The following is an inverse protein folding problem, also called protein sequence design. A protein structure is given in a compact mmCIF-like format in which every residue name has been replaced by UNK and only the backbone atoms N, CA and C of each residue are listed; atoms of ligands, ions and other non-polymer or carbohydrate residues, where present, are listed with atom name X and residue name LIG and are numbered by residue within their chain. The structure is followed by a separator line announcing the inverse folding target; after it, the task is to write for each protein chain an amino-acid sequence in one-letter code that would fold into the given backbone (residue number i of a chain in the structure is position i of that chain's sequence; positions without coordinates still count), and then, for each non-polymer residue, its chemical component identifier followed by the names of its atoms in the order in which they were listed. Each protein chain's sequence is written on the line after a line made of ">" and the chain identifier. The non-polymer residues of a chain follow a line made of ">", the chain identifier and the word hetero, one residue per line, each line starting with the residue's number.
data_IF_339089464713
#
_entry.id   IF_339089464713
#
_cell.length_a   1.000
_cell.length_b   1.000
_cell.length_c   1.000
_cell.angle_alpha   90.00
_cell.angle_beta   90.00
_cell.angle_gamma   90.00
#
_symmetry.space_group_name_H-M   'P 1'
#
loop_
_entity.id
_entity.type
_entity.pdbx_description
1 polymer ?
#
# COMPACT_ATOMS: atom_id res chain seq x y z
N UNK A 1 -8.44 -8.79 3.99
CA UNK A 1 -8.88 -10.36 3.84
C UNK A 1 -7.68 -10.99 3.05
N UNK A 2 -7.62 -12.69 3.49
CA UNK A 2 -7.18 -13.08 2.24
C UNK A 2 -8.09 -14.52 1.96
N UNK A 3 -8.23 -14.35 0.58
CA UNK A 3 -8.93 -15.67 0.26
C UNK A 3 -8.08 -16.85 0.16
N UNK A 4 -8.43 -17.62 0.26
CA UNK A 4 -7.83 -18.98 -0.62
C UNK A 4 -8.21 -19.95 -1.41
N UNK A 5 -7.58 -20.69 -2.08
CA UNK A 5 -8.03 -21.43 -3.33
C UNK A 5 -8.75 -20.91 -4.54
N UNK A 6 -8.03 -19.45 -4.63
CA UNK A 6 -8.29 -18.84 -5.58
C UNK A 6 -7.56 -19.49 -7.35
N UNK A 7 -8.27 -19.76 -8.24
CA UNK A 7 -7.70 -19.89 -9.56
C UNK A 7 -6.35 -19.21 -10.09
N UNK A 8 -5.17 -20.04 -9.92
CA UNK A 8 -4.29 -19.33 -10.30
C UNK A 8 -4.15 -19.28 -11.88
N UNK A 9 -5.01 -19.15 -12.79
CA UNK A 9 -4.94 -19.02 -14.19
C UNK A 9 -4.80 -17.25 -14.26
N UNK A 10 -3.83 -17.05 -15.65
CA UNK A 10 -3.52 -16.46 -15.93
C UNK A 10 -4.92 -15.12 -16.32
N UNK A 11 -4.47 -13.99 -15.62
CA UNK A 11 -5.45 -12.68 -15.55
C UNK A 11 -7.11 -13.05 -14.32
N UNK A 12 -6.96 -14.25 -14.24
CA UNK A 12 -7.85 -14.58 -12.93
C UNK A 12 -8.44 -13.09 -11.82
N UNK A 13 -7.11 -12.52 -11.07
CA UNK A 13 -7.48 -11.61 -10.96
C UNK A 13 -8.06 -10.57 -11.07
N UNK A 14 -7.87 -10.17 -12.51
CA UNK A 14 -8.91 -9.08 -13.11
C UNK A 14 -10.50 -9.88 -13.35
N UNK A 15 -10.59 -11.01 -13.12
CA UNK A 15 -12.13 -11.41 -13.28
C UNK A 15 -12.32 -11.27 -12.23
N UNK A 16 -11.78 -11.76 -10.84
CA UNK A 16 -12.47 -11.48 -9.60
C UNK A 16 -12.72 -10.15 -9.60
N UNK A 17 -11.35 -9.48 -9.62
CA UNK A 17 -11.67 -7.59 -9.20
C UNK A 17 -13.21 -6.88 -9.86
N UNK A 18 -13.28 -7.21 -11.71
CA UNK A 18 -14.53 -7.06 -12.25
C UNK A 18 -15.82 -7.55 -11.89
N UNK A 19 -15.62 -8.51 -10.44
CA UNK A 19 -16.73 -8.84 -9.88
C UNK A 19 -17.33 -8.21 -8.39
N UNK A 20 -16.06 -7.66 -8.38
CA UNK A 20 -16.07 -6.99 -6.69
C UNK A 20 -16.55 -4.57 -7.20
N UNK A 21 -15.95 -4.62 -8.72
CA UNK A 21 -15.87 -3.56 -8.87
C UNK A 21 -15.11 -3.08 -10.29
N UNK A 22 -14.61 -2.30 -10.81
CA UNK A 22 -13.90 -1.86 -12.20
C UNK A 22 -13.18 -1.59 -12.09
N UNK A 23 -11.83 -2.47 -12.55
CA UNK A 23 -10.59 -2.41 -12.36
C UNK A 23 -9.65 -1.41 -12.74
N UNK A 24 -8.49 -0.54 -11.64
CA UNK A 24 -8.34 1.19 -12.40
C UNK A 24 -6.98 0.39 -13.02
N UNK A 25 -6.90 1.15 -14.54
CA UNK A 25 -5.56 1.03 -15.02
C UNK A 25 -4.94 2.06 -14.67
N UNK A 26 -3.72 1.52 -14.90
CA UNK A 26 -2.83 2.41 -14.27
C UNK A 26 -1.53 2.82 -15.29
N UNK A 27 -0.18 3.69 -15.46
CA UNK A 27 0.70 3.30 -16.28
C UNK A 27 1.08 1.85 -16.56
N UNK A 28 1.05 1.07 -15.46
CA UNK A 28 1.75 -0.41 -15.17
C UNK A 28 0.25 -1.02 -15.72
N UNK A 29 -0.58 -0.91 -16.44
CA UNK A 29 -1.78 -1.74 -16.83
C UNK A 29 -3.26 -2.15 -15.94
N UNK A 30 -3.89 -2.75 -16.39
CA UNK A 30 -4.88 -3.19 -16.02
C UNK A 30 -4.25 -3.91 -14.03
N UNK A 31 -3.68 -4.85 -14.54
CA UNK A 31 -2.64 -5.51 -13.47
C UNK A 31 -0.89 -5.26 -14.01
N UNK A 32 -0.19 -5.67 -12.79
CA UNK A 32 0.87 -5.41 -12.81
C UNK A 32 1.59 -7.05 -12.01
N UNK A 33 2.45 -7.18 -12.41
CA UNK A 33 3.56 -8.80 -12.55
C UNK A 33 4.57 -8.00 -11.09
N UNK A 34 4.29 -8.65 -10.05
CA UNK A 34 5.16 -8.71 -8.87
C UNK A 34 6.27 -10.19 -8.85
N UNK A 35 7.45 -9.89 -9.56
CA UNK A 35 8.65 -11.12 -9.64
C UNK A 35 9.79 -10.37 -9.64
N UNK A 36 10.50 -11.12 -9.39
CA UNK A 36 12.62 -10.63 -9.48
C UNK A 36 12.52 -10.70 -11.18
N UNK A 37 13.26 -9.82 -11.48
CA UNK A 37 13.62 -9.45 -12.86
C UNK A 37 14.89 -9.02 -12.84
N UNK A 38 15.74 -9.22 -14.22
CA UNK A 38 16.72 -8.69 -14.14
C UNK A 38 16.94 -6.91 -14.64
N UNK A 39 17.81 -6.33 -13.85
CA UNK A 39 17.73 -5.10 -14.08
C UNK A 39 16.55 -4.63 -13.75
N UNK A 40 16.06 -4.34 -12.36
CA UNK A 40 14.87 -3.90 -11.66
C UNK A 40 14.68 -2.50 -11.56
N UNK A 41 13.62 -2.09 -12.25
CA UNK A 41 13.71 -0.29 -11.74
C UNK A 41 13.03 -0.10 -10.62
N UNK A 42 12.39 -0.94 -10.05
CA UNK A 42 11.52 -0.53 -8.56
C UNK A 42 12.02 -1.84 -7.78
N UNK A 43 12.33 -1.77 -6.61
CA UNK A 43 12.45 -2.50 -5.13
C UNK A 43 11.51 -3.98 -5.49
N UNK A 44 10.15 -3.24 -6.23
CA UNK A 44 9.08 -4.67 -5.64
C UNK A 44 9.51 -5.87 -6.74
N UNK A 45 10.21 -5.53 -8.04
CA UNK A 45 10.83 -6.13 -8.93
C UNK A 45 12.47 -7.06 -8.53
N UNK A 46 12.73 -6.98 -6.98
CA UNK A 46 13.97 -7.19 -6.37
C UNK A 46 13.72 -8.37 -5.07
N UNK A 47 14.80 -9.32 -4.93
CA UNK A 47 14.11 -10.46 -3.59
C UNK A 47 14.40 -9.49 -2.07
N UNK A 48 15.07 -8.61 -2.20
CA UNK A 48 15.18 -7.61 -1.29
C UNK A 48 13.87 -7.26 -0.33
N UNK A 49 14.01 -7.24 0.77
CA UNK A 49 12.87 -6.95 1.87
C UNK A 49 12.46 -5.67 1.24
N UNK A 50 11.06 -5.64 1.55
CA UNK A 50 10.40 -3.99 1.29
C UNK A 50 9.61 -3.55 2.27
N UNK A 51 10.16 -2.53 3.32
CA UNK A 51 9.53 -2.00 4.24
C UNK A 51 7.95 -1.35 4.15
N UNK A 52 7.22 -1.46 5.14
CA UNK A 52 5.60 -1.37 4.77
C UNK A 52 5.55 0.76 4.32
N UNK A 53 4.79 0.33 3.33
CA UNK A 53 4.68 1.30 2.54
C UNK A 53 3.02 1.36 2.03
N UNK A 54 2.42 2.39 1.51
CA UNK A 54 1.47 2.58 1.03
C UNK A 54 1.51 2.76 -0.22
N UNK A 55 0.69 1.90 -1.81
CA UNK A 55 1.16 2.19 -2.72
C UNK A 55 1.12 3.32 -3.56
N UNK A 56 1.31 3.84 -4.17
CA UNK A 56 0.95 5.09 -5.30
C UNK A 56 0.79 6.19 -4.55
N UNK A 57 1.67 6.59 -3.66
CA UNK A 57 1.15 7.94 -2.97
C UNK A 57 1.29 8.73 -4.01
N UNK A 58 1.95 9.16 -4.55
CA UNK A 58 1.99 10.01 -5.89
C UNK A 58 0.84 10.56 -6.73
N UNK A 59 0.08 9.40 -6.92
CA UNK A 59 -1.46 9.52 -7.81
C UNK A 59 -2.60 10.04 -6.81
N UNK A 60 -3.35 11.25 -7.76
CA UNK A 60 -4.54 11.85 -7.69
C UNK A 60 -5.77 10.97 -7.85
N UNK A 61 -6.76 10.49 -7.06
CA UNK A 61 -6.72 10.41 -6.36
C UNK A 61 -5.69 9.26 -6.11
N UNK A 62 -5.33 8.16 -4.62
CA UNK A 62 -4.46 7.27 -4.53
C UNK A 62 -5.43 5.69 -4.73
N UNK A 63 -5.09 4.91 -5.39
CA UNK A 63 -6.05 4.16 -5.49
C UNK A 63 -6.26 3.26 -4.04
N UNK A 64 -7.45 2.92 -4.18
CA UNK A 64 -8.03 2.54 -2.27
C UNK A 64 -7.80 1.04 -2.23
N UNK A 65 -8.45 -0.42 -2.64
CA UNK A 65 -8.30 -1.04 -2.70
C UNK A 65 -6.89 -1.80 -3.57
N UNK A 66 -6.23 -2.58 -2.93
CA UNK A 66 -5.37 -3.44 -3.82
C UNK A 66 -5.43 -4.83 -3.17
N UNK A 67 -5.25 -5.71 -4.62
CA UNK A 67 -5.52 -7.18 -4.83
C UNK A 67 -3.97 -7.55 -4.48
N UNK A 68 -3.20 -8.78 -4.20
CA UNK A 68 -2.01 -9.38 -4.62
C UNK A 68 -2.65 -10.62 -4.16
N UNK A 69 -2.71 -11.42 -5.87
CA UNK A 69 -2.79 -12.74 -5.79
C UNK A 69 -1.48 -13.51 -5.77
N UNK A 70 -1.40 -14.43 -5.16
CA UNK A 70 -0.05 -15.36 -5.11
C UNK A 70 -0.27 -16.53 -6.62
N UNK A 71 0.46 -16.23 -7.43
CA UNK A 71 0.28 -17.37 -8.24
C UNK A 71 1.60 -18.97 -7.87
N UNK A 72 2.84 -18.12 -7.85
CA UNK A 72 3.53 -19.46 -7.00
C UNK A 72 4.54 -18.72 -6.06
N UNK A 73 4.59 -19.42 -4.94
CA UNK A 73 5.50 -18.95 -3.62
C UNK A 73 6.08 -20.15 -3.40
N UNK A 74 7.13 -20.97 -3.97
CA UNK A 74 8.02 -21.66 -3.55
C UNK A 74 9.32 -21.33 -2.77
N UNK A 75 9.74 -20.09 -2.51
CA UNK A 75 10.69 -19.72 -1.81
C UNK A 75 10.45 -19.76 -0.13
N UNK A 76 11.46 -19.87 0.95
CA UNK A 76 11.41 -19.52 1.82
C UNK A 76 11.91 -17.77 1.94
N UNK A 77 11.04 -17.62 2.95
CA UNK A 77 10.72 -16.05 3.21
C UNK A 77 9.98 -15.49 2.20
N UNK A 78 10.42 -13.89 1.80
CA UNK A 78 9.09 -13.36 0.95
C UNK A 78 8.03 -13.47 1.55
N UNK A 79 7.77 -13.32 3.18
CA UNK A 79 6.45 -13.01 3.62
C UNK A 79 5.89 -12.26 3.58
N UNK A 80 4.65 -11.60 3.31
CA UNK A 80 4.27 -10.33 3.46
C UNK A 80 3.58 -9.99 4.52
N UNK A 81 3.87 -8.67 4.76
CA UNK A 81 3.89 -7.82 6.08
C UNK A 81 2.73 -6.65 6.32
N UNK A 82 2.35 -6.51 6.67
CA UNK A 82 0.81 -5.73 6.71
C UNK A 82 0.92 -4.99 8.59
N UNK A 83 0.69 -3.73 8.17
CA UNK A 83 0.87 -2.78 9.28
C UNK A 83 -0.92 -2.13 8.94
N UNK A 84 -1.51 -1.56 10.24
CA UNK A 84 -2.58 -1.08 10.32
C UNK A 84 -2.03 0.66 10.90
N UNK A 85 -1.95 1.38 9.63
CA UNK A 85 -1.91 2.78 9.47
C UNK A 85 -3.23 3.63 10.28
N UNK A 86 -4.03 3.08 10.60
CA UNK A 86 -4.90 4.08 11.50
C UNK A 86 -4.66 3.91 12.46
N UNK A 87 -4.24 2.33 13.58
CA UNK A 87 -4.08 2.05 14.70
C UNK A 87 -2.43 2.94 15.28
N UNK A 88 -1.77 3.04 14.62
CA UNK A 88 -0.03 3.55 14.74
C UNK A 88 -0.58 5.19 14.68
N UNK A 89 -1.22 5.47 13.81
CA UNK A 89 -1.74 7.01 13.84
C UNK A 89 -2.70 7.40 15.04
N UNK A 90 -3.44 6.50 15.73
CA UNK A 90 -4.23 6.87 17.06
C UNK A 90 -2.60 6.64 17.82
N UNK A 91 -1.90 6.14 17.92
CA UNK A 91 -0.60 5.91 18.91
C UNK A 91 0.17 6.93 18.76
N UNK A 92 0.35 7.20 17.74
CA UNK A 92 1.16 8.93 17.49
C UNK A 92 0.29 9.97 18.27
N UNK A 93 -0.80 10.07 18.28
CA UNK A 93 -1.66 11.14 18.73
C UNK A 93 -1.67 10.93 20.06
N UNK A 94 -1.81 9.69 20.48
CA UNK A 94 -1.88 9.60 22.36
C UNK A 94 -0.44 9.66 22.72
N UNK A 95 0.62 8.95 22.43
CA UNK A 95 2.20 9.22 22.82
C UNK A 95 2.88 10.65 22.70
N UNK A 96 2.70 11.06 21.31
CA UNK A 96 3.13 12.35 20.93
C UNK A 96 2.36 13.44 20.30
N UNK A 97 1.94 14.06 21.04
CA UNK A 97 0.55 14.96 20.35
C UNK A 97 1.44 16.14 19.26
N UNK A 98 2.69 16.03 19.41
CA UNK A 98 3.05 16.82 18.55
C UNK A 98 3.51 16.74 17.19
N UNK A 99 3.83 15.15 17.41
CA UNK A 99 4.21 14.81 16.20
C UNK A 99 2.96 14.34 15.36
N UNK A 100 1.98 13.94 15.63
CA UNK A 100 0.60 13.63 15.28
C UNK A 100 0.00 14.96 14.28
N UNK A 101 0.34 16.51 15.30
CA UNK A 101 0.07 17.18 14.32
C UNK A 101 0.73 17.81 13.20
N UNK A 102 1.79 17.75 13.15
CA UNK A 102 3.17 18.26 12.02
C UNK A 102 3.25 16.99 11.14
N UNK A 103 2.54 15.66 11.06
CA UNK A 103 2.30 14.77 10.49
C UNK A 103 1.11 14.67 10.09
N UNK A 104 0.26 15.12 10.12
CA UNK A 104 -1.14 15.64 9.82
C UNK A 104 -1.33 16.78 9.15
N UNK A 105 -0.83 17.96 9.62
CA UNK A 105 -0.94 19.56 8.85
C UNK A 105 0.30 19.29 7.42
N UNK A 106 1.69 18.95 7.64
CA UNK A 106 2.87 19.23 6.67
C UNK A 106 2.67 18.52 5.85
N UNK A 107 2.15 19.20 4.47
CA UNK A 107 2.08 18.37 3.16
C UNK A 107 4.03 17.86 2.63
N UNK A 108 3.72 16.35 2.08
CA UNK A 108 4.75 15.90 1.26
C UNK A 108 4.92 15.98 -0.13
N UNK A 109 5.56 16.21 -0.52
CA UNK A 109 5.62 15.70 -2.23
C UNK A 109 5.49 13.78 -2.10
N UNK A 110 5.01 13.58 -2.88
CA UNK A 110 5.25 12.21 -3.33
C UNK A 110 5.43 12.68 -5.08
N UNK A 111 6.39 11.43 -5.12
CA UNK A 111 7.16 11.86 -6.53
C UNK A 111 7.60 9.99 -7.44
N UNK A 112 6.97 9.72 -8.59
CA UNK A 112 7.20 8.76 -9.20
C UNK A 112 7.77 9.32 -10.44
N UNK A 113 8.79 8.88 -10.94
CA UNK A 113 9.63 9.02 -12.52
C UNK A 113 10.24 7.75 -13.03
N UNK A 114 9.04 7.51 -14.60
CA UNK A 114 9.75 6.92 -15.63
C UNK A 114 10.13 7.49 -16.40
N UNK A 115 10.51 6.11 -17.68
CA UNK A 115 10.45 6.99 -18.76
C UNK A 115 9.21 7.11 -19.78
N UNK A 116 7.98 7.11 -19.15
CA UNK A 116 6.65 7.39 -19.79
C UNK A 116 5.98 8.29 -19.10
N UNK A 117 5.93 8.47 -17.81
CA UNK A 117 5.33 9.52 -17.04
C UNK A 117 6.23 10.31 -16.24
N UNK A 118 5.81 10.96 -15.47
CA UNK A 118 6.06 11.85 -13.94
C UNK A 118 4.91 11.77 -13.69
N UNK A 119 4.39 11.62 -12.36
CA UNK A 119 3.46 11.84 -11.53
C UNK A 119 3.49 12.23 -10.15
N UNK A 120 3.40 13.26 -9.12
CA UNK A 120 3.64 14.12 -8.17
C UNK A 120 2.57 14.55 -8.06
N UNK A 121 2.08 14.53 -6.19
CA UNK A 121 1.06 14.61 -5.89
C UNK A 121 1.66 15.44 -4.13
N UNK A 122 1.00 16.11 -3.44
CA UNK A 122 1.41 16.70 -2.38
C UNK A 122 0.13 16.14 -1.34
N UNK A 123 0.63 15.95 -0.44
CA UNK A 123 -0.40 15.54 1.03
C UNK A 123 0.56 15.55 2.41
N UNK A 124 -0.62 15.12 3.17
CA UNK A 124 0.20 14.71 4.64
C UNK A 124 0.59 13.69 4.31
N UNK A 125 1.48 13.08 5.49
CA UNK A 125 1.90 11.97 5.66
C UNK A 125 0.26 11.05 6.66
N UNK A 126 -0.09 12.06 7.55
CA UNK A 126 -1.46 11.26 8.18
C UNK A 126 -2.51 12.32 7.49
N UNK A 127 -3.27 11.87 6.86
CA UNK A 127 -4.52 12.60 5.87
C UNK A 127 -5.74 12.60 7.01
N UNK A 128 -6.47 13.55 7.47
CA UNK A 128 -7.54 13.51 8.04
C UNK A 128 -8.62 14.34 7.24
N UNK A 129 -10.48 13.92 7.28
CA UNK A 129 -11.04 14.44 6.86
C UNK A 129 -11.68 15.93 7.65
N UNK A 130 -12.94 16.48 6.67
CA UNK A 130 -12.75 17.68 6.87
C UNK A 130 -13.85 17.64 8.69
N UNK A 131 -13.97 16.57 9.00
CA UNK A 131 -14.16 16.62 10.69
C UNK A 131 -12.77 16.28 11.26
N UNK A 132 -11.81 16.64 11.11
CA UNK A 132 -10.35 16.02 11.33
C UNK A 132 -10.75 14.47 12.19
N UNK A 133 -11.16 13.64 11.10
CA UNK A 133 -11.37 12.16 11.49
C UNK A 133 -9.94 11.37 10.72
N UNK A 134 -9.15 10.55 10.84
CA UNK A 134 -8.52 9.77 9.87
C UNK A 134 -9.36 9.43 8.72
N UNK A 135 -8.93 9.33 7.60
CA UNK A 135 -9.08 9.71 6.42
C UNK A 135 -7.98 7.71 5.37
N UNK A 136 -7.03 8.75 5.79
CA UNK A 136 -5.43 8.10 5.04
C UNK A 136 -4.65 8.27 5.63
N UNK A 137 -3.41 7.05 5.48
CA UNK A 137 -1.99 7.12 6.08
C UNK A 137 -1.46 7.39 3.70
N UNK A 138 -0.37 8.13 3.89
CA UNK A 138 0.99 8.18 2.81
C UNK A 138 1.96 8.34 3.02
N UNK A 139 2.43 6.86 2.85
CA UNK A 139 4.04 6.55 3.37
C UNK A 139 4.64 5.58 2.37
N UNK A 140 5.80 6.40 2.10
CA UNK A 140 6.54 5.49 1.54
C UNK A 140 8.20 5.94 1.21
N UNK A 141 9.47 5.20 2.12
CA UNK A 141 10.80 5.89 2.29
C UNK A 141 11.65 5.90 1.21
N UNK A 142 10.69 5.64 0.12
CA UNK A 142 11.21 5.74 -1.02
C UNK A 142 10.83 6.69 -2.16
N UNK A 143 9.76 7.53 -2.41
CA UNK A 143 9.02 8.47 -2.90
C UNK A 143 8.51 9.76 -2.16
N UNK A 144 8.77 9.87 -1.07
CA UNK A 144 8.32 11.23 -0.27
C UNK A 144 9.67 12.03 -0.45
N UNK A 145 9.54 13.24 -0.52
CA UNK A 145 10.21 14.27 -0.81
C UNK A 145 10.63 15.05 0.47
N UNK A 146 11.35 15.81 0.91
CA UNK A 146 11.61 16.58 2.16
C UNK A 146 10.54 17.80 1.88
N UNK A 147 10.06 18.08 2.85
CA UNK A 147 9.10 19.33 2.79
C UNK A 147 10.14 20.51 3.17
N UNK A 148 9.63 22.13 2.13
CA UNK A 148 10.29 23.05 2.52
C UNK A 148 9.48 23.57 3.87
N UNK A 149 10.32 23.87 5.15
CA UNK A 149 9.76 24.01 5.98
C UNK A 149 11.03 25.04 6.67
N UNK A 150 11.30 25.63 7.86
CA UNK A 150 12.14 26.29 8.41
C UNK A 150 13.12 25.61 9.26
N UNK A 151 13.68 25.75 9.63
CA UNK A 151 15.13 24.67 10.44
C UNK A 151 14.00 23.48 11.69
N UNK A 152 13.49 24.71 12.33
CA UNK A 152 12.93 23.97 14.01
C UNK A 152 11.85 23.04 13.36
N UNK A 153 11.20 23.59 12.30
CA UNK A 153 9.90 22.73 12.17
C UNK A 153 10.28 21.50 11.19
N UNK A 154 11.34 21.26 10.48
CA UNK A 154 11.83 20.33 9.86
C UNK A 154 12.48 19.88 10.49
N UNK A 155 13.10 20.05 11.63
CA UNK A 155 13.56 19.06 12.56
C UNK A 155 12.83 18.13 13.11
N UNK A 156 11.79 19.31 13.50
CA UNK A 156 10.48 18.18 14.32
C UNK A 156 9.87 17.12 13.34
N UNK A 157 9.88 17.71 11.76
CA UNK A 157 9.03 16.45 11.14
C UNK A 157 9.94 15.38 10.68
N UNK A 158 11.00 15.73 10.79
CA UNK A 158 11.73 14.63 11.12
C UNK A 158 11.88 13.83 11.62
N UNK A 159 12.12 14.14 13.28
CA UNK A 159 11.61 13.25 14.24
C UNK A 159 10.29 12.74 14.17
N UNK A 160 9.79 13.39 13.97
CA UNK A 160 8.03 13.00 14.02
C UNK A 160 8.28 11.35 12.63
N UNK A 161 8.38 11.63 11.32
CA UNK A 161 8.67 11.13 10.31
C UNK A 161 9.01 9.79 10.66
N UNK A 162 10.36 9.83 11.46
CA UNK A 162 11.56 8.57 11.89
C UNK A 162 10.75 7.78 12.91
N UNK A 163 10.06 8.23 14.02
CA UNK A 163 9.21 7.42 14.83
C UNK A 163 8.00 7.26 14.52
N UNK A 164 7.22 7.88 13.21
CA UNK A 164 6.30 6.90 12.66
C UNK A 164 6.69 5.71 11.45
N UNK A 165 7.89 5.93 11.10
CA UNK A 165 8.32 4.81 9.92
C UNK A 165 8.80 3.78 11.63
N UNK A 166 9.32 3.56 12.55
CA UNK A 166 9.94 3.25 13.72
C UNK A 166 8.75 2.17 14.14
N UNK A 167 7.64 2.87 14.28
CA UNK A 167 6.63 2.10 15.03
C UNK A 167 6.21 1.06 13.54
N UNK A 168 5.61 1.82 12.29
CA UNK A 168 5.18 0.90 11.33
C UNK A 168 6.42 -0.54 11.18
N UNK A 169 7.89 -0.15 11.50
CA UNK A 169 8.70 -1.20 11.09
C UNK A 169 8.83 -2.01 12.36
N UNK A 170 7.86 -1.80 13.73
CA UNK A 170 7.83 -2.69 14.68
C UNK A 170 7.24 -3.52 14.74
N UNK A 171 7.37 -4.98 15.39
CA UNK A 171 6.85 -5.99 15.68
C UNK A 171 5.64 -6.27 15.96
N UNK A 172 5.62 -4.91 17.27
CA UNK A 172 4.47 -5.04 17.91
C UNK A 172 3.17 -4.46 16.97
N UNK A 173 3.12 -3.44 16.01
CA UNK A 173 2.08 -3.49 14.94
C UNK A 173 2.01 -3.95 13.45
N UNK A 174 3.12 -5.27 13.73
CA UNK A 174 3.39 -5.74 12.36
C UNK A 174 2.63 -6.93 12.21
N UNK A 175 1.67 -7.57 10.99
CA UNK A 175 1.81 -8.63 10.90
C UNK A 175 2.14 -9.55 9.91
N UNK A 176 2.64 -10.65 9.91
CA UNK A 176 3.89 -11.52 8.87
C UNK A 176 3.31 -12.37 8.82
N UNK A 177 2.66 -12.68 7.16
CA UNK A 177 2.51 -14.05 6.98
C UNK A 177 2.67 -14.54 5.44
N UNK A 178 2.90 -15.82 5.02
CA UNK A 178 3.71 -16.45 3.97
C UNK A 178 1.91 -15.95 2.96
N UNK A 179 1.83 -15.48 1.72
CA UNK A 179 0.80 -16.25 0.62
C UNK A 179 1.41 -17.30 0.04
N UNK A 180 0.65 -18.48 0.16
CA UNK A 180 0.76 -19.58 -0.61
C UNK A 180 0.02 -19.38 -1.89
N UNK A 181 0.86 -20.41 -2.63
CA UNK A 181 -0.40 -20.40 -4.45
C UNK A 181 -1.78 -20.79 -4.10
N UNK A 182 -2.39 -19.99 -4.79
CA UNK A 182 -3.78 -19.46 -4.74
C UNK A 182 -4.13 -18.70 -3.35
N UNK A 183 -3.61 -17.85 -2.73
CA UNK A 183 -4.30 -16.76 -2.07
C UNK A 183 -3.80 -15.22 -2.90
N UNK A 184 -4.92 -14.54 -1.96
CA UNK A 184 -5.44 -13.33 -2.89
C UNK A 184 -5.65 -12.81 -1.59
N UNK A 185 -4.74 -11.41 -1.50
CA UNK A 185 -4.80 -10.90 -0.88
C UNK A 185 -5.55 -9.47 -0.81
N UNK A 186 -6.61 -9.08 -0.06
CA UNK A 186 -7.44 -7.63 -0.56
C UNK A 186 -7.21 -6.64 0.65
N UNK A 187 -6.51 -5.60 0.52
CA UNK A 187 -6.91 -4.53 1.59
C UNK A 187 -7.08 -3.33 1.15
N UNK A 188 -6.88 -2.54 2.06
CA UNK A 188 -6.99 -1.09 1.94
C UNK A 188 -6.43 -0.39 2.08
N UNK A 189 -5.82 0.32 0.80
CA UNK A 189 -4.31 1.22 0.59
C UNK A 189 -4.75 2.66 1.30
N UNK A 190 -5.53 3.54 1.84
CA UNK A 190 -5.70 3.67 2.58
C UNK A 190 -5.49 4.00 3.69
N UNK A 191 -5.57 2.84 4.47
CA UNK A 191 -5.58 2.36 5.96
C UNK A 191 -4.10 1.54 6.41
N UNK A 192 -3.72 0.77 5.06
CA UNK A 192 -2.88 -0.53 5.33
C UNK A 192 -1.16 -0.42 4.81
N UNK A 193 -0.73 0.06 5.54
CA UNK A 193 0.84 -0.53 5.31
C UNK A 193 1.11 -2.06 4.77
N UNK A 194 1.98 -2.00 3.48
CA UNK A 194 2.29 -3.23 3.31
C UNK A 194 3.58 -3.72 2.77
N UNK A 195 4.69 -4.64 3.23
CA UNK A 195 5.75 -4.97 3.04
C UNK A 195 5.88 -6.42 2.73
N UNK A 196 6.93 -7.03 2.65
CA UNK A 196 7.50 -8.19 2.46
C UNK A 196 9.18 -8.25 3.20
N UNK A 197 8.87 -9.47 3.45
CA UNK A 197 10.79 -10.25 3.81
C UNK A 197 11.35 -10.34 2.84
N UNK A 198 12.91 -10.45 2.70
CA UNK A 198 13.12 -11.05 1.97
C UNK A 198 13.37 -12.50 1.42
N UNK A 199 13.87 -12.51 0.11
CA UNK A 199 13.63 -14.19 0.32
C UNK A 199 14.95 -14.65 -1.08
N UNK A 200 15.00 -15.89 -0.98
CA UNK A 200 16.53 -15.80 -2.25
C UNK A 200 15.83 -16.35 -3.34
N UNK A 201 16.39 -15.70 -4.50
CA UNK A 201 15.56 -16.62 -5.73
C UNK A 201 16.42 -17.30 -6.65
N UNK A 202 17.32 -18.22 -5.78
CA UNK A 202 17.76 -19.83 -6.39
C UNK A 202 17.07 -20.79 -5.45
N UNK A 203 16.30 -20.53 -4.57
CA UNK A 203 15.46 -21.38 -4.16
C UNK A 203 14.02 -21.90 -4.86
N UNK A 204 13.79 -21.05 -5.48
CA UNK A 204 12.41 -21.04 -6.07
C UNK A 204 11.97 -19.91 -6.94
N UNK A 205 10.67 -20.31 -7.55
CA UNK A 205 10.06 -19.06 -7.94
C UNK A 205 8.85 -18.28 -7.12
N UNK A 206 8.91 -16.82 -6.97
CA UNK A 206 7.78 -15.98 -5.93
C UNK A 206 7.22 -15.31 -7.23
N UNK A 207 5.86 -15.84 -7.45
CA UNK A 207 5.23 -14.75 -8.72
C UNK A 207 3.96 -14.20 -8.09
N UNK A 208 3.87 -13.10 -7.91
CA UNK A 208 2.01 -12.85 -7.66
C UNK A 208 1.72 -11.41 -8.87
N UNK A 209 0.74 -11.56 -8.75
CA UNK A 209 0.22 -10.80 -9.53
C UNK A 209 -0.75 -9.63 -8.50
N UNK A 210 -0.69 -8.08 -8.90
CA UNK A 210 -1.33 -7.08 -8.29
C UNK A 210 -2.97 -6.42 -9.44
N UNK A 211 -3.49 -5.80 -8.69
CA UNK A 211 -4.29 -4.42 -9.53
C UNK A 211 -4.81 -3.86 -7.98
N UNK A 212 -5.32 -2.77 -8.70
CA UNK A 212 -6.32 -1.87 -8.47
C UNK A 212 -7.76 -1.59 -8.42
N UNK A 213 -8.60 -1.26 -7.12
CA UNK A 213 -10.13 -0.51 -7.86
C UNK A 213 -10.17 0.28 -6.90
N UNK A 214 -11.16 1.46 -7.26
CA UNK A 214 -11.36 2.44 -6.19
C UNK A 214 -12.69 2.56 -5.78
N UNK A 215 -12.92 2.77 -4.42
CA UNK A 215 -13.86 2.57 -3.51
C UNK A 215 -15.20 3.13 -4.22
N UNK A 216 -15.42 4.10 -5.00
CA UNK A 216 -16.61 4.41 -5.97
C UNK A 216 -17.22 3.26 -6.70
N UNK A 217 -16.21 2.28 -6.87
CA UNK A 217 -16.46 0.98 -7.70
C UNK A 217 -17.50 0.26 -6.99
N UNK A 218 -16.52 -0.18 -5.61
CA UNK A 218 -16.82 -1.56 -4.89
C UNK A 218 -18.21 -0.85 -4.07
N UNK A 219 -17.84 0.28 -3.95
CA UNK A 219 -19.53 1.10 -2.92
C UNK A 219 -20.39 1.18 -3.88
N UNK A 220 -20.32 1.30 -4.92
CA UNK A 220 -21.04 1.64 -6.22
C UNK A 220 -22.11 0.09 -6.60
N UNK A 221 -21.62 -0.81 -6.86
CA UNK A 221 -21.47 -2.36 -6.96
C UNK A 221 -22.41 -2.82 -5.16
N UNK A 222 -21.91 -2.28 -4.17
CA UNK A 222 -22.71 -3.18 -3.12
C UNK A 222 -24.36 -1.95 -2.75
N UNK A 223 -24.18 -0.91 -3.04
CA UNK A 223 -25.48 -0.38 -3.34
C UNK A 223 -26.68 -0.82 -4.23
N UNK A 224 -25.65 -1.57 -5.32
CA UNK A 224 -26.69 -1.72 -6.49
C UNK A 224 -27.08 -3.44 -6.07
N UNK A 225 -26.25 -4.11 -5.42
CA UNK A 225 -26.46 -5.37 -4.97
C UNK A 225 -27.66 -5.12 -3.83
N UNK A 226 -27.62 -4.54 -3.03
CA UNK A 226 -28.33 -4.20 -1.47
C UNK A 226 -29.93 -3.76 -2.29
N UNK A 227 -30.09 -2.95 -3.55
CA UNK A 227 -31.14 -2.47 -4.21
C UNK A 227 -31.95 -3.75 -4.89
N UNK A 228 -30.64 -4.28 -5.54
CA UNK A 228 -30.95 -5.73 -6.19
C UNK A 228 -32.20 -6.77 -4.90
N UNK A 229 -31.35 -6.73 -4.26
CA UNK A 229 -31.94 -8.02 -3.10
C UNK A 229 -32.67 -7.56 -2.21
N UNK A 230 -32.98 -6.13 -2.10
CA UNK A 230 -33.86 -5.60 -1.33
C UNK A 230 -32.99 -5.69 0.50
N UNK A 231 -32.20 -5.80 0.73
CA UNK A 231 -31.09 -5.48 1.41
C UNK A 231 -30.79 -4.22 2.41
#
# INVERSE_FOLDING_TARGET
>A
VVLTNVPTEDNFIIKFANSIGSVRRTNFGEFFNVRSVPNPNDLAYTSLALSPHTDNPYRKPVPCVQLLHCITNNVSGGNSTLVDGYTVSEKIKEDYPEYYEILSSVKVKFKFIDNTVVLEDMSELIKLDEKNNFKQVRFSPRLDYAPILEKSKLDLFYKARNKISELYNSDKYKVEFKLETGDLLMMDNHRLLHGRTKYDVNEGDRYLQGCYIDFDSTEGKLRHLKRKFNL
#
